data_IF_930492979999
#
_entry.id   IF_930492979999
#
_cell.length_a   1.000
_cell.length_b   1.000
_cell.length_c   1.000
_cell.angle_alpha   90.00
_cell.angle_beta   90.00
_cell.angle_gamma   90.00
#
_symmetry.space_group_name_H-M   'P 1'
#
loop_
_entity.id
_entity.type
_entity.pdbx_description
1 polymer ?
#
# COMPACT_ATOMS: atom_id res chain seq x y z
N UNK A 1 -14.38 -9.29 -0.35
CA UNK A 1 -15.18 -8.84 -2.14
C UNK A 1 -16.49 -8.64 -1.68
N UNK A 2 -16.71 -7.55 -1.43
CA UNK A 2 -17.77 -6.71 -1.92
C UNK A 2 -17.98 -4.99 -2.14
N UNK A 3 -18.59 -4.70 -3.73
CA UNK A 3 -18.44 -3.94 -4.09
C UNK A 3 -19.95 -3.94 -3.48
N UNK A 4 -19.81 -3.36 -2.37
CA UNK A 4 -21.45 -2.45 -2.19
C UNK A 4 -21.57 -0.84 -2.21
N UNK A 5 -22.69 -0.54 -3.26
CA UNK A 5 -22.60 0.97 -3.47
C UNK A 5 -24.61 0.62 -2.71
N UNK A 6 -24.13 0.59 -1.33
CA UNK A 6 -25.24 0.42 -0.24
C UNK A 6 -25.49 1.57 0.82
N UNK A 7 -26.60 2.25 0.73
CA UNK A 7 -26.73 3.71 1.40
C UNK A 7 -27.05 2.76 2.88
N UNK A 8 -26.09 3.46 3.87
CA UNK A 8 -26.10 3.31 5.36
C UNK A 8 -26.69 1.99 6.40
N UNK A 9 -25.62 1.10 6.21
CA UNK A 9 -25.41 0.46 7.54
C UNK A 9 -24.50 0.77 8.78
N UNK A 10 -24.64 0.88 9.89
CA UNK A 10 -23.60 1.29 10.83
C UNK A 10 -22.27 0.40 10.70
N UNK A 11 -21.51 1.05 10.69
CA UNK A 11 -20.32 0.63 10.73
C UNK A 11 -20.02 -0.27 11.92
N UNK A 12 -19.74 -1.30 12.23
CA UNK A 12 -19.37 -2.15 13.39
C UNK A 12 -18.28 -1.15 14.14
N UNK A 13 -18.17 -1.06 15.12
CA UNK A 13 -17.06 -0.02 16.35
C UNK A 13 -15.80 -0.97 15.64
N UNK A 14 -14.81 0.31 15.66
CA UNK A 14 -13.30 -0.45 15.64
C UNK A 14 -12.48 -0.73 16.64
N UNK A 15 -12.24 -1.57 16.17
CA UNK A 15 -11.10 -2.75 17.65
C UNK A 15 -9.93 -1.38 18.00
N UNK A 16 -10.05 -0.92 19.49
CA UNK A 16 -8.59 0.70 19.53
C UNK A 16 -7.46 -1.32 20.17
N UNK A 17 -7.37 -1.54 18.77
CA UNK A 17 -5.72 -2.02 19.15
C UNK A 17 -4.83 -0.88 19.56
N UNK A 18 -3.89 -0.92 20.71
CA UNK A 18 -3.25 0.18 21.32
C UNK A 18 -1.80 0.21 20.60
N UNK A 19 -1.27 -0.79 19.84
CA UNK A 19 -0.10 -0.75 19.04
C UNK A 19 -0.02 -0.58 17.80
N UNK A 20 -1.15 -1.01 17.06
CA UNK A 20 -1.35 -0.77 15.54
C UNK A 20 -2.17 -0.96 14.97
N UNK A 21 -2.74 -0.54 14.07
CA UNK A 21 -4.27 -0.89 13.58
C UNK A 21 -3.86 -2.58 12.58
N UNK A 22 -4.48 -3.68 12.89
CA UNK A 22 -4.77 -4.84 12.44
C UNK A 22 -6.31 -4.88 11.77
N UNK A 23 -6.77 -4.47 10.04
CA UNK A 23 -7.22 -5.06 9.54
C UNK A 23 -7.99 -6.41 9.34
N UNK A 24 -9.43 -6.45 9.82
CA UNK A 24 -10.18 -7.38 9.33
C UNK A 24 -9.63 -8.63 7.94
N UNK A 25 -9.86 -9.44 7.81
CA UNK A 25 -9.30 -10.49 6.47
C UNK A 25 -10.78 -9.53 5.61
N UNK A 26 -11.99 -9.62 6.37
CA UNK A 26 -13.37 -9.06 5.25
C UNK A 26 -13.73 -7.66 5.20
N UNK A 27 -11.89 -6.65 5.86
CA UNK A 27 -12.05 -5.29 5.96
C UNK A 27 -12.75 -5.06 3.76
N UNK A 28 -13.62 -4.12 4.24
CA UNK A 28 -13.98 -3.20 2.70
C UNK A 28 -12.98 -2.15 2.82
N UNK A 29 -12.52 -2.01 1.62
CA UNK A 29 -12.17 -0.28 1.55
C UNK A 29 -12.16 -0.03 0.17
N UNK A 30 -11.59 1.38 0.09
CA UNK A 30 -11.71 2.16 -1.22
C UNK A 30 -10.05 3.06 -1.38
N UNK A 31 -10.02 2.63 -2.46
CA UNK A 31 -8.12 3.12 -2.92
C UNK A 31 -8.77 4.72 -3.67
N UNK A 32 -8.27 5.61 -3.85
CA UNK A 32 -7.81 6.39 -4.53
C UNK A 32 -7.19 7.54 -4.22
N UNK A 33 -5.91 7.69 -5.19
CA UNK A 33 -4.86 8.37 -4.96
C UNK A 33 -5.02 9.78 -6.06
N UNK A 34 -5.62 9.94 -6.53
CA UNK A 34 -5.56 11.19 -7.45
C UNK A 34 -6.98 11.88 -6.95
N UNK A 35 -7.17 13.75 -7.48
CA UNK A 35 -8.12 14.76 -6.85
C UNK A 35 -8.54 14.13 -5.91
N UNK A 36 -9.85 15.10 -5.65
CA UNK A 36 -10.31 15.22 -4.31
C UNK A 36 -10.79 13.92 -3.79
N UNK A 37 -10.28 13.67 -2.47
CA UNK A 37 -10.94 12.73 -1.76
C UNK A 37 -12.52 12.13 -1.32
N UNK A 38 -13.22 11.14 -1.97
CA UNK A 38 -14.31 10.64 -1.73
C UNK A 38 -14.69 10.19 -0.21
N UNK A 39 -15.61 11.47 0.40
CA UNK A 39 -15.29 10.75 1.85
C UNK A 39 -16.55 9.86 2.26
N UNK A 40 -17.91 9.83 0.94
CA UNK A 40 -18.69 9.22 0.95
C UNK A 40 -18.50 7.76 0.95
N UNK A 41 -18.11 7.13 0.77
CA UNK A 41 -17.94 5.92 0.27
C UNK A 41 -18.00 4.71 1.51
N UNK A 42 -18.66 3.76 1.40
CA UNK A 42 -19.20 2.75 2.69
C UNK A 42 -18.36 1.95 2.70
N UNK A 43 -16.89 2.72 3.19
CA UNK A 43 -15.67 1.51 3.24
C UNK A 43 -15.45 1.95 4.99
N UNK A 44 -14.53 1.00 5.23
CA UNK A 44 -14.45 0.52 6.74
C UNK A 44 -12.59 1.64 6.43
N UNK A 45 -11.98 1.03 5.26
CA UNK A 45 -10.31 1.17 5.22
C UNK A 45 -10.63 1.94 3.72
N UNK A 46 -9.73 3.34 4.61
CA UNK A 46 -9.50 4.69 2.87
C UNK A 46 -7.98 3.89 2.34
N UNK A 47 -7.42 4.58 1.34
CA UNK A 47 -5.99 4.45 0.70
C UNK A 47 -5.83 5.79 0.16
N UNK A 48 -5.66 6.55 0.72
CA UNK A 48 -5.09 8.11 -0.08
C UNK A 48 -3.45 8.43 -0.26
N UNK A 49 -3.32 9.07 -1.28
CA UNK A 49 -1.34 9.48 -1.64
C UNK A 49 -1.47 10.39 0.04
N UNK A 50 -0.12 10.09 0.60
CA UNK A 50 0.75 10.62 1.74
C UNK A 50 0.66 12.24 1.70
N UNK A 51 1.06 12.25 0.28
CA UNK A 51 1.71 14.25 0.54
C UNK A 51 0.07 14.90 -0.05
N UNK A 52 -0.48 14.74 -0.77
CA UNK A 52 -2.29 15.00 -0.81
C UNK A 52 -3.17 15.30 0.13
N UNK A 53 -3.01 14.19 0.94
CA UNK A 53 -3.92 14.01 1.80
C UNK A 53 -3.53 15.34 2.77
N UNK A 54 -4.65 15.44 3.18
CA UNK A 54 -4.50 16.92 4.25
C UNK A 54 -4.84 15.85 5.51
N UNK A 55 -4.04 16.78 7.09
CA UNK A 55 -4.42 16.25 7.78
C UNK A 55 -6.02 15.87 8.51
N UNK A 56 -6.37 17.38 7.97
CA UNK A 56 -8.03 17.52 8.21
C UNK A 56 -8.93 16.40 7.48
N UNK A 57 -8.75 16.18 6.16
CA UNK A 57 -9.10 14.98 5.66
C UNK A 57 -9.19 13.70 6.53
N UNK A 58 -8.33 13.61 7.11
CA UNK A 58 -7.83 12.52 7.79
C UNK A 58 -8.75 12.53 9.15
N UNK A 59 -8.56 13.71 9.91
CA UNK A 59 -9.75 13.89 10.90
C UNK A 59 -10.69 13.66 10.52
N UNK A 60 -11.30 13.84 9.44
CA UNK A 60 -12.82 13.64 9.10
C UNK A 60 -12.96 11.54 8.45
N UNK A 61 -12.41 11.37 7.86
CA UNK A 61 -12.01 9.77 7.91
C UNK A 61 -12.32 9.24 9.40
N UNK A 62 -11.88 10.03 10.17
CA UNK A 62 -11.35 9.18 11.85
C UNK A 62 -13.25 9.44 12.70
N UNK A 63 -13.86 10.85 12.34
CA UNK A 63 -14.62 11.13 13.24
C UNK A 63 -15.94 10.45 12.47
N UNK A 64 -15.95 10.15 10.97
CA UNK A 64 -16.69 8.72 10.81
C UNK A 64 -16.11 7.08 10.98
N UNK A 65 -15.46 7.20 12.00
CA UNK A 65 -14.74 5.78 12.67
C UNK A 65 -13.98 4.63 11.12
N UNK A 66 -13.71 5.61 10.26
CA UNK A 66 -12.26 4.66 9.12
C UNK A 66 -11.48 4.99 9.19
N UNK A 67 -10.21 4.33 9.04
CA UNK A 67 -8.82 4.01 8.67
C UNK A 67 -8.42 4.59 7.53
N UNK A 68 -7.21 4.67 7.46
CA UNK A 68 -6.63 5.10 6.41
C UNK A 68 -5.31 4.64 6.35
N UNK A 69 -4.66 3.93 4.87
CA UNK A 69 -3.42 3.93 4.51
C UNK A 69 -3.32 5.22 3.95
N UNK A 70 -2.37 5.52 3.95
CA UNK A 70 -1.28 6.63 3.10
C UNK A 70 -0.23 5.63 2.52
N UNK A 71 -0.84 6.16 1.06
CA UNK A 71 0.05 5.44 -0.35
C UNK A 71 1.61 6.35 0.11
N UNK A 72 2.75 6.05 -0.21
CA UNK A 72 3.77 6.56 -1.16
C UNK A 72 4.60 5.86 -2.03
N UNK A 73 5.83 6.06 -2.90
CA UNK A 73 6.83 5.46 -3.97
C UNK A 73 7.49 4.62 -2.44
N UNK A 74 7.94 3.73 -2.00
CA UNK A 74 9.52 3.34 -1.77
C UNK A 74 10.52 2.98 -2.11
N UNK A 75 9.99 2.72 -3.72
CA UNK A 75 10.79 1.80 -4.31
C UNK A 75 11.76 2.67 -5.15
N UNK A 76 10.47 4.07 -5.73
CA UNK A 76 11.02 4.82 -6.69
C UNK A 76 10.46 6.43 -5.87
N UNK A 77 11.60 7.20 -7.17
CA UNK A 77 11.93 8.70 -6.68
C UNK A 77 10.86 9.20 -7.75
N UNK A 78 9.96 10.01 -7.37
CA UNK A 78 8.81 10.67 -8.32
C UNK A 78 8.87 12.20 -8.22
N UNK A 79 9.05 13.17 -9.04
CA UNK A 79 9.97 14.16 -9.44
C UNK A 79 8.82 15.16 -9.02
N UNK A 80 7.71 14.88 -8.73
CA UNK A 80 6.67 15.92 -8.14
C UNK A 80 6.61 16.12 -6.91
N UNK A 81 7.37 15.14 -6.42
CA UNK A 81 7.28 14.78 -4.80
C UNK A 81 8.40 16.23 -4.17
N UNK A 82 7.87 16.60 -2.99
CA UNK A 82 8.05 18.08 -2.80
C UNK A 82 9.92 17.56 -1.74
N UNK A 83 9.69 16.65 -1.49
CA UNK A 83 11.27 15.75 -1.01
C UNK A 83 12.14 15.13 -1.93
N UNK A 84 11.61 15.42 -3.44
CA UNK A 84 12.45 14.90 -4.76
C UNK A 84 13.70 15.16 -4.69
N UNK A 85 14.06 16.53 -4.67
CA UNK A 85 15.08 17.35 -4.65
C UNK A 85 16.09 16.62 -3.65
N UNK A 86 15.93 15.77 -1.93
CA UNK A 86 16.88 15.06 -1.33
C UNK A 86 17.21 14.39 -1.90
N UNK A 87 16.79 13.35 -3.30
CA UNK A 87 17.40 12.52 -3.33
C UNK A 87 18.78 12.44 -4.34
N UNK A 88 20.26 11.70 -3.69
CA UNK A 88 21.37 12.42 -4.63
C UNK A 88 21.05 11.58 -6.01
N UNK A 89 21.72 12.08 -6.79
CA UNK A 89 21.59 11.33 -8.15
C UNK A 89 22.54 9.80 -8.28
N UNK A 90 23.14 9.65 -7.57
CA UNK A 90 23.84 8.45 -7.46
C UNK A 90 23.10 7.25 -6.95
N UNK A 91 21.65 7.88 -6.16
CA UNK A 91 20.71 6.74 -5.84
C UNK A 91 19.59 6.53 -6.95
N UNK A 92 19.57 7.50 -7.80
CA UNK A 92 18.31 7.76 -9.10
C UNK A 92 19.06 6.53 -10.11
N UNK A 93 18.47 5.56 -10.92
CA UNK A 93 18.41 4.09 -11.50
C UNK A 93 17.72 4.59 -12.89
N UNK A 94 17.49 3.33 -13.42
CA UNK A 94 16.52 3.65 -14.51
C UNK A 94 15.01 3.84 -14.18
N UNK A 95 14.35 4.95 -15.46
CA UNK A 95 13.00 5.38 -15.27
C UNK A 95 12.07 4.17 -15.14
N UNK A 96 11.16 4.61 -14.51
CA UNK A 96 9.71 3.12 -14.38
C UNK A 96 9.21 3.60 -15.94
N UNK A 97 8.77 2.24 -16.50
CA UNK A 97 8.63 2.63 -17.71
C UNK A 97 7.28 3.27 -18.33
N UNK A 98 6.07 2.84 -17.05
CA UNK A 98 4.82 3.58 -17.51
C UNK A 98 4.34 5.01 -16.71
N UNK A 99 5.49 5.37 -15.87
CA UNK A 99 5.50 6.48 -15.28
C UNK A 99 6.87 7.31 -15.46
N UNK A 100 5.86 8.13 -16.50
CA UNK A 100 6.95 9.15 -16.62
C UNK A 100 7.38 10.78 -15.23
N UNK A 101 8.34 10.68 -15.19
CA UNK A 101 9.03 11.42 -14.02
C UNK A 101 9.64 10.45 -12.63
N UNK A 102 9.37 9.37 -12.89
CA UNK A 102 9.70 8.15 -11.91
C UNK A 102 10.76 7.16 -12.20
N UNK A 103 11.87 7.49 -11.61
CA UNK A 103 13.14 6.38 -11.61
C UNK A 103 13.42 5.87 -10.17
N UNK A 104 13.71 4.39 -10.38
CA UNK A 104 13.99 3.62 -9.22
C UNK A 104 14.86 4.17 -8.93
N UNK A 105 15.17 3.83 -7.17
CA UNK A 105 15.81 4.06 -6.22
C UNK A 105 16.85 2.88 -5.89
N UNK A 106 17.84 3.15 -5.61
CA UNK A 106 19.15 2.16 -4.74
C UNK A 106 18.73 1.89 -3.10
N UNK A 107 17.76 0.84 -2.84
CA UNK A 107 17.26 0.65 -1.80
C UNK A 107 18.42 0.40 -0.94
N UNK A 108 19.43 -0.17 -0.80
CA UNK A 108 20.67 -0.22 -0.11
C UNK A 108 21.25 0.99 0.69
N UNK A 109 20.76 1.93 -0.21
CA UNK A 109 21.84 3.25 0.24
C UNK A 109 20.93 3.80 1.38
N UNK A 110 21.88 4.30 2.12
CA UNK A 110 21.53 4.55 3.89
C UNK A 110 20.54 6.16 3.65
N UNK A 111 21.21 6.93 2.55
CA UNK A 111 20.25 8.08 2.46
C UNK A 111 18.94 7.71 1.92
N UNK A 112 18.31 6.63 1.17
CA UNK A 112 17.01 6.33 0.71
C UNK A 112 16.38 5.88 1.98
N UNK A 113 16.86 5.28 2.67
CA UNK A 113 16.31 4.55 3.88
C UNK A 113 16.38 6.00 4.78
N UNK A 114 16.93 6.95 5.19
CA UNK A 114 16.45 8.01 6.17
C UNK A 114 15.41 8.70 5.32
N UNK A 115 15.19 8.64 4.30
CA UNK A 115 14.08 9.52 3.43
C UNK A 115 12.39 8.86 3.85
N UNK A 116 13.06 7.37 3.46
CA UNK A 116 11.86 6.89 3.76
C UNK A 116 11.47 6.87 5.40
N UNK A 117 12.53 6.96 6.26
CA UNK A 117 12.08 7.29 7.56
C UNK A 117 11.18 8.56 8.02
N UNK A 118 11.15 9.52 6.81
CA UNK A 118 11.06 11.16 6.46
C UNK A 118 9.41 11.31 6.30
N UNK A 119 9.20 9.70 5.34
CA UNK A 119 8.00 9.94 4.95
C UNK A 119 7.46 8.87 5.49
N UNK A 120 7.15 7.67 6.39
CA UNK A 120 6.81 7.71 7.54
C UNK A 120 6.91 8.62 9.18
N UNK A 121 7.42 9.40 9.42
CA UNK A 121 7.32 10.04 10.02
C UNK A 121 6.15 10.91 9.71
N UNK A 122 6.06 11.29 8.73
CA UNK A 122 5.11 12.71 8.13
C UNK A 122 4.10 11.53 7.98
N UNK A 123 3.42 10.67 7.77
CA UNK A 123 2.83 9.28 7.95
C UNK A 123 2.34 9.37 9.17
N UNK A 124 2.62 9.09 10.01
CA UNK A 124 2.75 9.42 11.75
C UNK A 124 2.05 10.59 11.78
N UNK A 125 2.89 11.91 11.68
CA UNK A 125 2.35 13.18 12.13
C UNK A 125 1.38 13.78 11.55
N UNK A 126 0.84 12.95 10.07
CA UNK A 126 -0.52 13.45 9.73
C UNK A 126 -1.70 12.76 10.05
N UNK A 127 -1.35 11.59 10.78
CA UNK A 127 -2.44 10.58 11.52
C UNK A 127 -2.76 9.53 10.52
N UNK A 128 -1.88 8.85 9.88
CA UNK A 128 -2.35 7.94 9.10
C UNK A 128 -2.29 6.75 9.77
N UNK A 129 -3.40 5.82 9.79
CA UNK A 129 -3.42 4.63 10.40
C UNK A 129 -2.69 4.02 10.31
N UNK A 130 -1.66 3.50 8.67
CA UNK A 130 -1.30 2.62 8.29
C UNK A 130 -0.75 3.32 7.18
N UNK A 131 0.26 2.61 6.27
CA UNK A 131 1.40 2.73 5.06
C UNK A 131 1.03 1.92 4.24
N UNK A 132 0.91 2.46 2.72
CA UNK A 132 1.26 1.48 1.94
C UNK A 132 2.36 1.48 1.05
N UNK A 133 3.12 1.34 1.22
CA UNK A 133 5.44 1.73 0.35
C UNK A 133 5.09 0.85 -0.58
N UNK A 134 4.77 1.29 -1.96
CA UNK A 134 4.92 1.04 -3.39
C UNK A 134 6.14 0.82 -4.07
N UNK A 135 6.52 0.18 -5.07
CA UNK A 135 7.33 -0.30 -5.90
C UNK A 135 8.47 -1.12 -4.77
N UNK A 136 8.27 -1.72 -4.06
CA UNK A 136 8.76 -2.80 -3.19
C UNK A 136 9.59 -4.29 -3.76
N UNK A 137 9.64 -4.07 -5.03
CA UNK A 137 10.13 -5.30 -5.85
C UNK A 137 10.82 -5.29 -6.84
N UNK A 138 12.03 -4.31 -6.62
CA UNK A 138 12.92 -3.66 -7.56
C UNK A 138 13.85 -4.56 -7.75
N UNK A 139 14.08 -5.70 -6.99
CA UNK A 139 15.26 -6.63 -7.63
C UNK A 139 14.39 -7.41 -8.88
N UNK A 140 13.48 -7.02 -8.96
CA UNK A 140 12.56 -8.39 -10.43
C UNK A 140 12.53 -7.16 -11.20
N UNK A 141 12.84 -5.61 -11.07
CA UNK A 141 12.34 -4.84 -12.42
C UNK A 141 14.14 -4.20 -12.93
N UNK A 142 14.09 -3.46 -14.42
CA UNK A 142 15.42 -3.07 -14.69
C UNK A 142 15.56 -1.89 -13.46
N UNK A 143 15.86 -1.81 -12.52
CA UNK A 143 16.53 -0.36 -11.99
C UNK A 143 17.51 -0.11 -11.97
N UNK A 144 18.50 -0.57 -12.90
CA UNK A 144 19.63 0.39 -13.30
C UNK A 144 20.82 -0.43 -11.78
N UNK A 145 19.93 -1.01 -11.37
CA UNK A 145 21.02 -1.19 -10.10
C UNK A 145 20.95 -3.16 -10.03
N UNK A 146 22.06 -3.90 -9.59
CA UNK A 146 21.81 -5.06 -9.76
C UNK A 146 21.81 -5.66 -8.46
N UNK A 147 20.05 -5.34 -7.95
CA UNK A 147 19.60 -5.40 -6.44
C UNK A 147 19.07 -7.15 -6.70
N UNK A 148 19.90 -7.66 -5.46
CA UNK A 148 19.33 -8.88 -5.26
C UNK A 148 18.30 -9.40 -4.26
N UNK A 149 17.63 -10.79 -4.72
CA UNK A 149 16.72 -11.17 -3.66
C UNK A 149 16.80 -10.31 -1.97
N UNK A 150 17.52 -10.59 -1.24
CA UNK A 150 18.21 -10.30 -0.39
C UNK A 150 18.36 -9.01 -0.09
N UNK A 151 18.38 -7.88 -0.56
CA UNK A 151 18.42 -6.83 -0.44
C UNK A 151 17.00 -6.32 -0.26
N UNK A 152 16.29 -6.41 -1.29
CA UNK A 152 14.80 -6.78 -1.65
C UNK A 152 14.18 -7.00 0.25
N UNK A 153 14.20 -8.20 0.38
CA UNK A 153 14.01 -8.65 1.75
C UNK A 153 14.63 -7.72 3.01
N UNK A 154 15.69 -7.77 2.66
CA UNK A 154 16.22 -6.94 4.10
C UNK A 154 15.70 -5.39 4.12
N UNK A 155 15.26 -4.60 2.35
CA UNK A 155 14.63 -3.36 2.85
C UNK A 155 13.18 -3.40 2.83
N UNK A 156 12.35 -4.28 2.94
CA UNK A 156 11.05 -4.35 3.04
C UNK A 156 10.62 -4.91 4.65
N UNK A 157 11.53 -5.69 5.21
CA UNK A 157 11.85 -6.07 6.69
C UNK A 157 12.07 -4.53 7.25
N UNK A 158 13.15 -3.42 6.65
CA UNK A 158 13.79 -2.57 7.29
C UNK A 158 12.18 -1.26 7.26
N UNK A 159 11.52 -1.53 6.52
CA UNK A 159 10.31 -0.19 5.69
C UNK A 159 8.84 -0.93 7.03
N UNK A 160 8.76 -2.35 7.19
CA UNK A 160 8.22 -2.65 8.37
C UNK A 160 8.33 -2.18 9.78
N UNK A 161 9.72 -2.75 10.44
CA UNK A 161 10.52 -2.10 10.96
C UNK A 161 10.64 -0.51 12.08
N UNK A 162 10.56 0.02 11.13
CA UNK A 162 10.29 1.42 10.98
C UNK A 162 8.91 1.87 11.41
N UNK A 163 8.26 1.44 10.53
CA UNK A 163 6.29 2.08 10.15
C UNK A 163 6.15 1.52 12.02
N UNK A 164 6.30 0.07 12.14
CA UNK A 164 5.55 -0.41 13.13
C UNK A 164 6.41 0.11 14.67
N UNK A 165 7.53 0.25 14.46
CA UNK A 165 8.02 1.52 15.31
C UNK A 165 7.85 2.70 15.64
N UNK A 166 6.87 3.72 14.70
CA UNK A 166 5.68 4.53 14.58
C UNK A 166 4.55 4.16 15.47
N UNK A 167 4.22 3.33 15.47
CA UNK A 167 2.88 2.88 15.44
C UNK A 167 2.01 2.52 14.66
N UNK A 168 2.35 2.55 12.81
CA UNK A 168 1.82 2.47 12.07
C UNK A 168 1.67 1.13 11.48
N UNK A 169 0.74 0.39 10.61
CA UNK A 169 0.27 -1.01 10.20
C UNK A 169 0.72 -0.68 8.61
N UNK A 170 1.48 -1.61 8.23
CA UNK A 170 1.97 -1.46 6.58
C UNK A 170 1.49 -2.22 5.94
N UNK A 171 1.57 -2.38 4.66
CA UNK A 171 0.83 -3.17 4.12
C UNK A 171 2.23 -3.63 2.68
N UNK A 172 2.03 -4.83 2.83
CA UNK A 172 3.10 -5.48 1.26
C UNK A 172 2.77 -5.29 0.45
N UNK A 173 2.95 -4.28 -1.04
CA UNK A 173 2.66 -4.25 -1.94
C UNK A 173 3.61 -4.91 -2.91
N UNK A 174 2.44 -5.72 -3.70
CA UNK A 174 3.11 -6.89 -4.79
C UNK A 174 3.83 -7.74 -3.90
N UNK A 175 4.95 -7.62 -4.65
CA UNK A 175 6.61 -8.58 -4.26
C UNK A 175 6.09 -10.40 -4.04
N UNK A 176 5.15 -10.68 -4.61
CA UNK A 176 4.50 -12.02 -4.69
C UNK A 176 5.77 -13.44 -4.17
N UNK A 177 7.07 -13.48 -4.54
CA UNK A 177 7.94 -14.15 -4.53
C UNK A 177 8.28 -14.39 -3.38
N UNK A 178 8.27 -13.04 -2.66
CA UNK A 178 9.13 -13.03 -0.77
C UNK A 178 7.70 -13.22 0.42
N UNK A 179 6.62 -13.24 -0.36
CA UNK A 179 5.31 -13.13 0.81
C UNK A 179 5.77 -14.22 1.84
N UNK A 180 6.06 -15.43 1.36
CA UNK A 180 6.22 -16.44 2.75
C UNK A 180 7.38 -15.85 3.67
N UNK A 181 8.56 -15.24 3.42
CA UNK A 181 9.53 -14.30 3.79
C UNK A 181 9.38 -12.82 4.77
N UNK A 182 7.96 -12.81 4.69
CA UNK A 182 7.49 -11.10 4.76
C UNK A 182 5.92 -11.58 5.56
N UNK A 183 5.44 -12.15 5.27
CA UNK A 183 3.64 -12.48 6.01
C UNK A 183 4.03 -11.93 7.58
N UNK A 184 4.80 -12.15 8.25
CA UNK A 184 5.23 -11.87 9.74
C UNK A 184 5.16 -10.53 10.08
N UNK A 185 6.06 -9.90 9.05
CA UNK A 185 5.98 -8.44 9.18
C UNK A 185 5.63 -7.48 8.54
N UNK A 186 4.44 -7.77 7.94
CA UNK A 186 3.32 -7.12 7.34
C UNK A 186 1.61 -7.36 7.87
N UNK A 187 1.19 -6.20 8.09
CA UNK A 187 -0.21 -6.43 8.78
C UNK A 187 -1.37 -6.56 7.36
N UNK A 188 -0.87 -6.58 6.53
CA UNK A 188 -1.72 -6.71 5.15
C UNK A 188 -1.07 -7.10 4.01
N UNK A 189 -1.73 -7.44 2.13
CA UNK A 189 -0.92 -7.53 1.47
C UNK A 189 -1.97 -6.29 0.35
N UNK A 190 -1.63 -5.61 -0.37
CA UNK A 190 -1.71 -4.98 -1.61
C UNK A 190 -1.17 -5.23 -3.02
N UNK A 191 -2.09 -6.18 -3.45
CA UNK A 191 -1.84 -6.88 -4.50
C UNK A 191 -2.40 -5.98 -5.83
N UNK A 192 -2.04 -6.14 -7.09
CA UNK A 192 -2.24 -5.69 -8.28
C UNK A 192 -2.44 -6.99 -9.49
N UNK A 193 -3.80 -6.88 -9.77
CA UNK A 193 -3.65 -8.00 -11.35
C UNK A 193 -3.56 -9.16 -11.04
N UNK A 194 -3.71 -9.92 -9.48
CA UNK A 194 -3.75 -11.27 -9.13
C UNK A 194 -4.52 -12.50 -9.72
N UNK A 195 -5.60 -11.77 -10.49
CA UNK A 195 -6.60 -12.56 -11.16
C UNK A 195 -6.36 -12.22 -12.68
N UNK A 196 -6.16 -11.47 -13.01
CA UNK A 196 -5.66 -11.47 -14.57
C UNK A 196 -4.42 -12.12 -14.74
N UNK A 197 -3.68 -12.02 -13.82
CA UNK A 197 -2.05 -13.00 -14.17
C UNK A 197 -2.34 -14.57 -13.47
N UNK A 198 -3.42 -15.03 -13.18
CA UNK A 198 -3.32 -16.39 -12.19
C UNK A 198 -2.90 -16.38 -11.20
N UNK A 199 -2.08 -15.66 -10.17
CA UNK A 199 -1.60 -15.82 -9.60
C UNK A 199 -1.87 -15.39 -7.74
N UNK A 200 -2.89 -15.61 -7.63
CA UNK A 200 -3.63 -14.99 -6.58
C UNK A 200 -3.05 -16.18 -5.28
N UNK A 201 -2.89 -17.26 -5.69
CA UNK A 201 -2.36 -18.44 -4.47
C UNK A 201 -1.36 -17.72 -3.89
N UNK A 202 -0.44 -17.15 -4.66
CA UNK A 202 0.86 -16.58 -3.76
C UNK A 202 0.81 -15.90 -2.56
N UNK A 203 -0.85 -15.06 -2.51
CA UNK A 203 -1.26 -14.14 -1.60
C UNK A 203 -2.11 -15.21 -0.24
N UNK A 204 -2.09 -16.51 -0.49
CA UNK A 204 -2.76 -17.25 0.40
C UNK A 204 -2.40 -17.45 1.90
N UNK A 205 -0.63 -17.32 1.87
CA UNK A 205 0.36 -17.10 3.42
C UNK A 205 -0.52 -15.74 4.25
N UNK A 206 -0.73 -14.71 3.58
CA UNK A 206 -1.73 -13.69 4.41
C UNK A 206 -3.02 -14.58 4.71
N UNK A 207 -3.80 -14.52 4.18
CA UNK A 207 -5.18 -14.92 4.78
C UNK A 207 -5.15 -16.05 5.45
N UNK A 208 -4.01 -17.26 5.44
CA UNK A 208 -3.77 -18.28 6.40
C UNK A 208 -3.36 -17.98 7.72
N UNK A 209 -2.38 -16.42 8.07
CA UNK A 209 -2.24 -15.61 9.20
C UNK A 209 -3.76 -14.86 9.38
N UNK A 210 -4.40 -15.05 8.65
CA UNK A 210 -5.44 -13.80 9.40
C UNK A 210 -5.50 -12.72 9.00
N UNK A 211 -4.46 -12.23 7.93
CA UNK A 211 -4.35 -10.60 7.43
C UNK A 211 -5.14 -11.05 5.93
N UNK A 212 -5.92 -9.45 6.32
CA UNK A 212 -6.31 -9.04 4.66
C UNK A 212 -5.75 -8.78 3.39
N UNK A 213 -6.18 -9.58 2.26
CA UNK A 213 -5.51 -9.38 0.66
C UNK A 213 -6.46 -8.58 0.52
N UNK A 214 -5.72 -7.50 -0.23
CA UNK A 214 -6.39 -6.20 -1.14
C UNK A 214 -6.29 -6.52 -2.46
N UNK A 215 -7.17 -6.68 -3.32
CA UNK A 215 -6.53 -7.16 -4.29
C UNK A 215 -6.94 -5.86 -5.37
N UNK A 216 -6.33 -5.30 -6.77
CA UNK A 216 -6.75 -4.57 -7.44
C UNK A 216 -6.78 -5.08 -9.02
N UNK A 217 -7.16 -4.83 -9.74
CA UNK A 217 -7.94 -5.24 -11.39
C UNK A 217 -8.08 -4.26 -12.02
N UNK A 218 -7.14 -4.19 -13.41
CA UNK A 218 -7.46 -2.87 -14.37
C UNK A 218 -7.99 -3.44 -15.53
N UNK A 219 -8.25 -4.71 -15.73
CA UNK A 219 -8.64 -5.45 -17.26
C UNK A 219 -10.28 -5.34 -17.22
N UNK A 220 -10.41 -4.55 -18.43
CA UNK A 220 -11.94 -3.76 -18.55
C UNK A 220 -12.66 -5.36 -18.53
N UNK A 221 -12.68 -6.30 -18.82
CA UNK A 221 -13.14 -8.26 -18.25
C UNK A 221 -13.90 -7.52 -17.03
N UNK A 222 -13.01 -6.89 -15.69
CA UNK A 222 -13.71 -7.23 -14.70
C UNK A 222 -14.07 -5.55 -14.30
N UNK A 223 -13.94 -4.68 -15.12
CA UNK A 223 -14.98 -3.63 -15.10
C UNK A 223 -16.10 -3.26 -15.83
N UNK A 224 -16.66 -4.18 -16.50
CA UNK A 224 -17.61 -4.43 -17.84
C UNK A 224 -19.02 -4.19 -17.14
N UNK A 225 -19.44 -4.77 -15.89
CA UNK A 225 -20.44 -4.77 -15.13
C UNK A 225 -20.48 -5.35 -13.69
N UNK A 226 -21.71 -5.59 -13.20
CA UNK A 226 -21.60 -6.01 -11.82
C UNK A 226 -21.74 -7.77 -11.81
N UNK A 227 -22.24 -8.44 -12.83
CA UNK A 227 -21.87 -9.60 -13.02
C UNK A 227 -20.52 -10.20 -13.18
N UNK A 228 -19.77 -9.35 -13.72
CA UNK A 228 -18.15 -9.50 -13.96
C UNK A 228 -17.57 -9.66 -12.49
N UNK A 229 -18.04 -8.26 -11.62
CA UNK A 229 -17.24 -8.08 -10.70
C UNK A 229 -18.09 -9.12 -9.53
N UNK A 230 -18.93 -9.72 -9.51
CA UNK A 230 -19.66 -10.96 -8.78
C UNK A 230 -18.67 -12.20 -9.04
N UNK A 231 -18.75 -12.45 -10.09
CA UNK A 231 -17.71 -13.91 -10.52
C UNK A 231 -16.20 -13.43 -9.86
N UNK A 232 -15.66 -12.41 -10.03
CA UNK A 232 -14.53 -12.16 -9.59
C UNK A 232 -14.38 -12.58 -7.37
N UNK A 233 -15.43 -12.06 -7.34
CA UNK A 233 -15.37 -11.79 -6.35
C UNK A 233 -15.95 -13.62 -5.48
N UNK A 234 -16.38 -13.96 -6.66
CA UNK A 234 -16.89 -15.50 -5.92
C UNK A 234 -15.55 -16.36 -5.99
N UNK A 235 -14.86 -16.16 -7.24
CA UNK A 235 -13.09 -16.60 -7.44
C UNK A 235 -12.50 -15.85 -6.55
N UNK A 236 -12.38 -15.27 -5.54
CA UNK A 236 -11.72 -14.53 -5.08
C UNK A 236 -11.58 -15.58 -3.39
#
# INVERSE_FOLDING_TARGET
>A
CRVQVSVGAPVPPVDPDPDHHHPPVDTSWHLQLQGTPRLDVAARLYELDLFDTSSQTIAALHAQQRRLLCYFSAGSQEEWRADAGSFPSSVQGEPLADWPGEVWLDIRDSKVRELMRKRLQLARDKGCDGVDPDNVDGYLQNSGFALSAADQLDYNRFLAREAHGMGLAIALKNDLQQITSLVDSFDLAINEQCHAFQECHYLAPFIQAGKPVLNIEYADRFMADEQSQQQLCDEA
#
